data_IF_791490609141
#
_entry.id   IF_791490609141
#
_cell.length_a   1.000
_cell.length_b   1.000
_cell.length_c   1.000
_cell.angle_alpha   90.00
_cell.angle_beta   90.00
_cell.angle_gamma   90.00
#
_symmetry.space_group_name_H-M   'P 1'
#
loop_
_entity.id
_entity.type
_entity.pdbx_description
1 polymer ?
#
# COMPACT_ATOMS: atom_id res chain seq x y z
N UNK A 1 -9.39 -7.32 42.24
CA UNK A 1 -9.42 -5.72 41.78
C UNK A 1 -9.25 -5.43 40.52
N UNK A 2 -10.23 -4.16 39.78
CA UNK A 2 -9.98 -3.76 38.64
C UNK A 2 -8.57 -3.04 38.33
N UNK A 3 -8.15 -2.82 36.89
CA UNK A 3 -7.08 -2.42 36.61
C UNK A 3 -7.59 -1.63 35.32
N UNK A 4 -6.66 -0.69 34.85
CA UNK A 4 -7.17 -0.23 33.71
C UNK A 4 -5.71 0.07 33.25
N UNK A 5 -5.94 -0.06 31.36
CA UNK A 5 -4.15 -0.62 30.68
C UNK A 5 -4.84 0.37 29.26
N UNK A 6 -3.75 0.54 28.46
CA UNK A 6 -3.62 0.84 26.48
C UNK A 6 -3.71 -0.11 25.86
N UNK A 7 -4.26 0.11 24.66
CA UNK A 7 -4.73 -0.92 23.57
C UNK A 7 -4.87 -0.12 22.37
N UNK A 8 -4.56 -1.08 21.37
CA UNK A 8 -4.74 0.12 19.82
C UNK A 8 -5.33 -0.50 19.59
N UNK A 9 -6.47 0.12 18.35
CA UNK A 9 -6.95 -0.29 17.29
C UNK A 9 -7.02 -0.37 15.86
N UNK A 10 -6.99 -1.69 15.16
CA UNK A 10 -6.71 -1.48 13.79
C UNK A 10 -7.99 -0.29 13.34
N UNK A 11 -7.92 0.11 12.03
CA UNK A 11 -9.26 0.89 11.08
C UNK A 11 -10.67 0.10 11.34
N UNK A 12 -10.58 -1.31 11.50
CA UNK A 12 -11.66 -1.92 11.72
C UNK A 12 -12.28 -2.30 13.24
N UNK A 13 -11.37 -1.85 14.34
CA UNK A 13 -12.16 -1.61 15.49
C UNK A 13 -11.31 -3.04 15.93
N UNK A 14 -10.52 -3.68 15.37
CA UNK A 14 -9.65 -4.71 16.11
C UNK A 14 -8.97 -4.56 17.40
N UNK A 15 -9.47 -4.87 18.14
CA UNK A 15 -8.30 -4.70 19.39
C UNK A 15 -6.93 -5.43 19.59
N UNK A 16 -5.70 -4.47 19.32
CA UNK A 16 -4.80 -4.99 19.27
C UNK A 16 -3.38 -4.81 21.08
N UNK A 17 -2.62 -5.31 21.04
CA UNK A 17 -1.65 -5.33 22.74
C UNK A 17 -0.70 -4.31 22.45
N UNK A 18 -0.48 -4.22 20.75
CA UNK A 18 0.66 -3.41 20.31
C UNK A 18 0.66 -2.45 19.23
N UNK A 19 1.04 -1.17 19.02
CA UNK A 19 1.00 -0.68 17.86
C UNK A 19 1.47 -1.62 16.55
N UNK A 20 2.33 -1.64 16.77
CA UNK A 20 3.05 -2.51 15.36
C UNK A 20 1.66 -3.59 14.76
N UNK A 21 1.38 -4.15 15.74
CA UNK A 21 0.21 -5.33 15.77
C UNK A 21 -0.70 -4.77 14.90
N UNK A 22 -1.37 -3.73 15.31
CA UNK A 22 -2.56 -3.19 14.80
C UNK A 22 -2.19 -2.52 13.67
N UNK A 23 -1.11 -1.99 13.14
CA UNK A 23 -0.15 -1.38 11.88
C UNK A 23 -0.18 -2.86 10.88
N UNK A 24 0.15 -3.61 11.42
CA UNK A 24 0.40 -4.95 10.33
C UNK A 24 -1.13 -5.37 9.90
N UNK A 25 -2.04 -5.13 11.26
CA UNK A 25 -3.49 -5.50 10.81
C UNK A 25 -4.12 -4.72 9.40
N UNK A 26 -3.98 -3.50 9.77
CA UNK A 26 -4.32 -2.47 8.74
C UNK A 26 -3.67 -3.01 7.47
N UNK A 27 -2.35 -2.81 7.72
CA UNK A 27 -1.54 -2.84 6.39
C UNK A 27 -1.72 -4.45 5.42
N UNK A 28 -1.78 -5.64 6.08
CA UNK A 28 -2.35 -6.72 5.78
C UNK A 28 -3.96 -6.69 5.19
N UNK A 29 -4.64 -5.66 5.51
CA UNK A 29 -5.78 -5.23 4.87
C UNK A 29 -6.03 -4.50 3.50
N UNK A 30 -5.30 -3.76 3.79
CA UNK A 30 -4.68 -2.91 2.14
C UNK A 30 -4.02 -3.71 1.23
N UNK A 31 -3.22 -4.94 2.15
CA UNK A 31 -2.44 -5.75 0.59
C UNK A 31 -4.07 -6.58 0.15
N UNK A 32 -4.63 -6.78 0.74
CA UNK A 32 -5.86 -8.09 0.63
C UNK A 32 -5.54 -9.57 0.55
N UNK A 33 -6.06 -10.44 0.25
CA UNK A 33 -5.79 -11.72 -0.45
C UNK A 33 -4.74 -11.88 -0.67
N UNK A 34 -3.17 -11.65 -1.21
CA UNK A 34 -2.33 -12.45 -1.84
C UNK A 34 -1.75 -13.86 -1.83
N UNK A 35 -1.87 -14.40 -2.82
CA UNK A 35 -1.66 -16.11 -3.29
C UNK A 35 -2.80 -16.94 -3.25
N UNK A 36 -2.99 -17.86 -3.71
CA UNK A 36 -3.63 -19.01 -3.63
C UNK A 36 -4.00 -19.78 -2.33
N UNK A 37 -3.22 -19.94 -1.47
CA UNK A 37 -3.40 -20.26 0.07
C UNK A 37 -3.46 -19.59 1.37
N UNK A 38 -2.39 -20.28 2.31
CA UNK A 38 -2.51 -18.85 3.07
C UNK A 38 -1.93 -17.78 2.80
N UNK A 39 -2.62 -16.41 2.81
CA UNK A 39 -2.63 -15.27 2.80
C UNK A 39 -0.47 -14.64 3.24
N UNK A 40 -0.07 -14.77 2.05
CA UNK A 40 1.07 -13.77 2.41
C UNK A 40 1.02 -12.33 3.22
N UNK A 41 0.11 -11.86 2.76
CA UNK A 41 -0.24 -10.31 3.03
C UNK A 41 0.40 -10.03 4.49
N UNK A 42 0.32 -10.96 5.74
CA UNK A 42 0.67 -10.52 6.35
C UNK A 42 2.31 -10.69 6.85
N UNK A 43 2.89 -11.32 6.33
CA UNK A 43 4.14 -11.40 6.07
C UNK A 43 5.14 -10.03 5.59
N UNK A 44 4.28 -9.80 4.57
CA UNK A 44 4.18 -8.38 3.63
C UNK A 44 4.19 -7.20 4.38
N UNK A 45 3.25 -7.08 5.33
CA UNK A 45 3.01 -6.31 5.92
C UNK A 45 4.14 -6.05 7.12
N UNK A 46 4.34 -6.67 8.05
CA UNK A 46 5.16 -7.10 8.68
C UNK A 46 6.69 -6.62 8.21
N UNK A 47 6.84 -6.92 7.09
CA UNK A 47 8.18 -6.42 6.37
C UNK A 47 8.23 -5.23 6.10
N UNK A 48 7.08 -4.90 5.35
CA UNK A 48 6.78 -3.04 5.24
C UNK A 48 6.56 -2.00 5.90
N UNK A 49 6.16 -2.56 7.66
CA UNK A 49 6.64 -1.71 8.67
C UNK A 49 7.76 -1.72 9.47
N UNK A 50 8.93 -2.89 9.18
CA UNK A 50 10.22 -3.10 9.27
C UNK A 50 11.56 -2.28 8.42
N UNK A 51 10.89 -2.10 6.79
CA UNK A 51 11.86 -1.21 6.10
C UNK A 51 11.35 -0.13 6.03
N UNK A 52 10.29 0.50 6.44
CA UNK A 52 9.45 2.06 6.87
C UNK A 52 10.33 2.67 5.76
N UNK A 53 11.04 3.44 5.92
CA UNK A 53 11.91 4.61 6.07
C UNK A 53 12.65 3.76 4.64
N UNK A 54 13.09 3.21 4.32
CA UNK A 54 13.61 2.83 3.14
C UNK A 54 12.87 2.78 2.32
N UNK A 55 11.56 2.47 2.13
CA UNK A 55 10.47 2.48 1.36
C UNK A 55 10.00 3.46 1.34
N UNK A 56 9.52 4.53 2.01
CA UNK A 56 9.36 5.52 1.86
C UNK A 56 10.55 6.82 1.17
N UNK A 57 11.81 6.41 1.30
CA UNK A 57 12.46 7.04 0.56
C UNK A 57 12.77 6.26 -0.85
N UNK A 58 12.82 5.37 -1.32
CA UNK A 58 12.11 4.99 -2.19
C UNK A 58 10.85 5.65 -3.42
N UNK A 59 9.82 5.70 -2.37
CA UNK A 59 9.07 6.31 -3.23
C UNK A 59 8.86 7.82 -3.56
N UNK A 60 9.95 8.69 -2.31
CA UNK A 60 9.98 9.85 -3.06
C UNK A 60 10.83 9.53 -3.78
N UNK A 61 11.96 8.97 -4.35
CA UNK A 61 13.13 9.28 -5.02
C UNK A 61 11.98 8.25 -6.77
N UNK A 62 10.45 7.74 -6.55
CA UNK A 62 10.09 7.67 -7.44
C UNK A 62 9.54 8.60 -8.11
N UNK A 63 8.81 9.12 -6.98
CA UNK A 63 8.14 10.43 -7.31
C UNK A 63 8.64 11.41 -7.77
N UNK A 64 10.48 11.72 -7.57
CA UNK A 64 10.80 12.50 -8.35
C UNK A 64 11.13 12.11 -9.89
N UNK A 65 11.14 10.79 -10.38
CA UNK A 65 11.35 10.32 -11.40
C UNK A 65 10.64 10.60 -12.24
N UNK A 66 9.42 10.01 -11.51
CA UNK A 66 8.05 10.42 -12.30
C UNK A 66 7.59 12.00 -12.62
N UNK A 67 7.85 13.10 -11.66
CA UNK A 67 8.15 14.20 -12.03
C UNK A 67 8.83 14.68 -13.21
N UNK A 68 10.19 14.16 -13.58
CA UNK A 68 10.91 14.26 -14.37
C UNK A 68 11.10 13.53 -15.94
N UNK A 69 9.80 12.19 -15.66
CA UNK A 69 9.73 11.91 -16.68
C UNK A 69 8.45 12.17 -17.96
N UNK A 70 9.34 12.74 -18.61
CA UNK A 70 8.16 13.24 -20.03
C UNK A 70 7.90 11.76 -20.87
N UNK A 71 6.68 11.18 -20.89
CA UNK A 71 6.33 10.40 -21.56
C UNK A 71 6.56 10.61 -23.33
N UNK A 72 7.67 9.76 -24.05
CA UNK A 72 7.68 10.19 -25.30
C UNK A 72 6.47 9.47 -26.05
N UNK A 73 5.53 10.62 -26.32
CA UNK A 73 4.08 9.74 -26.88
C UNK A 73 2.38 10.21 -26.59
N UNK A 74 3.08 11.34 -25.51
CA UNK A 74 1.75 11.68 -25.41
C UNK A 74 0.85 12.58 -26.29
N UNK A 75 1.44 12.65 -27.29
CA UNK A 75 1.12 14.04 -28.68
C UNK A 75 0.67 13.72 -29.70
N UNK A 76 0.26 12.49 -30.22
CA UNK A 76 0.09 12.20 -31.71
C UNK A 76 -0.97 11.25 -31.61
N UNK A 77 -2.50 10.84 -31.10
CA UNK A 77 -3.18 9.82 -31.17
C UNK A 77 -4.54 11.26 -32.40
N UNK A 78 -4.24 11.18 -33.49
CA UNK A 78 -5.43 11.51 -34.18
C UNK A 78 -6.28 10.43 -34.98
N UNK A 79 -7.51 9.88 -34.10
CA UNK A 79 -8.46 9.69 -34.19
C UNK A 79 -8.70 10.26 -35.80
N UNK A 80 -8.69 8.81 -36.60
CA UNK A 80 -8.92 8.50 -37.73
C UNK A 80 -10.64 8.60 -37.81
N UNK A 81 -11.49 9.22 -38.95
CA UNK A 81 -13.07 8.99 -38.88
C UNK A 81 -12.92 8.55 -40.04
N UNK A 82 -13.54 6.58 -39.39
CA UNK A 82 -14.09 6.17 -40.02
C UNK A 82 -15.40 6.15 -41.48
N UNK A 83 -14.67 6.51 -42.90
CA UNK A 83 -15.83 6.48 -43.63
C UNK A 83 -16.24 5.33 -43.44
N UNK A 84 -17.94 5.79 -43.51
CA UNK A 84 -18.87 4.87 -43.48
C UNK A 84 -19.19 4.86 -45.61
N UNK A 85 -19.22 2.98 -46.10
CA UNK A 85 -19.44 3.29 -47.14
C UNK A 85 -21.07 3.50 -47.63
#
# INVERSE_FOLDING_TARGET
MARMGTGFFDAKGHYFKTPDEATISDLSAILGKIGDGESLAPGIAHTLLHRRSEIEQLFTDHDRMLAEYEPVGAASVTRLETRLS
#
